data_IF_824090689196
#
_entry.id   IF_824090689196
#
_cell.length_a   1.000
_cell.length_b   1.000
_cell.length_c   1.000
_cell.angle_alpha   90.00
_cell.angle_beta   90.00
_cell.angle_gamma   90.00
#
_symmetry.space_group_name_H-M   'P 1'
#
loop_
_entity.id
_entity.type
_entity.pdbx_description
1 polymer ?
#
# COMPACT_ATOMS: atom_id res chain seq x y z
N UNK A 1 5.82 -11.97 -12.48
CA UNK A 1 5.05 -11.63 -11.12
C UNK A 1 5.31 -12.21 -9.85
N UNK A 2 5.71 -11.51 -9.26
CA UNK A 2 6.63 -11.98 -7.57
C UNK A 2 5.94 -12.03 -6.89
N UNK A 3 4.44 -11.51 -6.09
CA UNK A 3 3.66 -10.99 -5.16
C UNK A 3 2.69 -11.00 -5.35
N UNK A 4 1.90 -11.98 -4.65
CA UNK A 4 0.47 -12.29 -4.34
C UNK A 4 -0.35 -10.83 -4.12
N UNK A 5 -1.76 -11.01 -4.82
CA UNK A 5 -2.56 -9.58 -4.44
C UNK A 5 -2.55 -9.33 -2.95
N UNK A 6 -2.33 -10.51 -1.73
CA UNK A 6 -2.54 -10.43 -0.70
C UNK A 6 -1.21 -9.43 -0.27
N UNK A 7 -0.36 -10.00 -0.59
CA UNK A 7 1.09 -9.63 -0.15
C UNK A 7 1.32 -8.23 -0.50
N UNK A 8 1.13 -7.83 -1.47
CA UNK A 8 0.81 -6.49 -2.38
C UNK A 8 0.37 -5.58 -0.84
N UNK A 9 -1.53 -6.17 -0.79
CA UNK A 9 -2.23 -5.12 0.45
C UNK A 9 -1.68 -5.30 1.80
N UNK A 10 -1.48 -6.26 2.07
CA UNK A 10 -0.70 -6.13 3.69
C UNK A 10 0.39 -5.18 3.84
N UNK A 11 1.73 -4.96 2.65
CA UNK A 11 2.28 -3.80 2.20
C UNK A 11 1.67 -2.80 2.42
N UNK A 12 0.61 -2.20 1.59
CA UNK A 12 0.30 -1.10 1.21
C UNK A 12 -0.73 -0.71 2.71
N UNK A 13 -1.36 -1.25 3.68
CA UNK A 13 -1.73 -1.05 4.62
C UNK A 13 -0.88 -0.89 5.94
N UNK A 14 0.82 -1.54 5.46
CA UNK A 14 1.37 -1.29 6.50
C UNK A 14 2.16 0.04 6.49
N UNK A 15 2.42 0.58 4.90
CA UNK A 15 3.16 2.06 4.16
C UNK A 15 1.91 2.81 4.95
N UNK A 16 0.77 2.37 4.48
CA UNK A 16 -0.42 3.71 4.86
C UNK A 16 0.06 4.06 6.69
N UNK A 17 -0.31 2.68 7.46
CA UNK A 17 -0.06 2.80 8.90
C UNK A 17 1.06 3.39 9.40
N UNK A 18 2.31 2.88 8.86
CA UNK A 18 3.57 3.97 9.29
C UNK A 18 3.40 5.66 8.65
N UNK A 19 2.39 6.02 7.43
CA UNK A 19 2.29 7.50 6.96
C UNK A 19 1.46 7.81 8.10
N UNK A 20 0.56 7.44 8.43
CA UNK A 20 -0.48 7.77 9.43
C UNK A 20 -0.15 8.23 10.60
N UNK A 21 1.45 7.89 11.57
CA UNK A 21 1.44 7.61 12.31
C UNK A 21 1.65 8.71 13.06
N UNK A 22 2.39 10.18 12.27
CA UNK A 22 2.17 11.16 12.97
C UNK A 22 1.60 11.99 12.73
N UNK A 23 0.68 12.36 11.52
CA UNK A 23 0.28 12.89 10.56
C UNK A 23 -1.50 12.52 10.28
N UNK A 24 -2.13 12.10 10.64
CA UNK A 24 -3.03 11.30 10.50
C UNK A 24 -4.25 12.47 10.78
N UNK A 25 -5.24 12.81 10.10
CA UNK A 25 -6.49 13.70 9.62
C UNK A 25 -7.46 12.95 10.25
N UNK A 26 -8.59 13.12 10.83
CA UNK A 26 -9.71 12.20 10.76
C UNK A 26 -10.41 12.68 9.86
N UNK A 27 -10.45 14.03 9.45
CA UNK A 27 -11.68 14.43 8.34
C UNK A 27 -11.25 14.88 6.84
N UNK A 28 -9.93 14.03 6.96
CA UNK A 28 -9.22 14.01 5.44
C UNK A 28 -8.61 12.19 4.92
N UNK A 29 -7.73 11.85 6.16
CA UNK A 29 -7.73 10.88 6.02
C UNK A 29 -8.05 9.33 6.32
N UNK A 30 -8.25 8.67 4.98
CA UNK A 30 -8.80 7.26 5.55
C UNK A 30 -8.24 6.36 7.05
N UNK A 31 -9.26 5.86 7.69
CA UNK A 31 -8.79 4.87 8.85
C UNK A 31 -8.27 3.39 8.11
N UNK A 32 -7.32 2.74 8.70
CA UNK A 32 -6.07 1.77 8.01
C UNK A 32 -7.42 0.71 7.76
N UNK A 33 -8.26 0.17 8.12
CA UNK A 33 -9.55 -0.44 7.94
C UNK A 33 -10.48 0.20 6.33
N UNK A 34 -10.64 1.22 6.20
CA UNK A 34 -11.27 1.44 5.06
C UNK A 34 -10.35 1.81 4.15
N UNK A 35 -8.62 2.28 3.93
CA UNK A 35 -7.65 2.16 2.90
C UNK A 35 -7.60 0.95 2.80
N UNK A 36 -7.69 -0.77 3.89
CA UNK A 36 -7.24 -1.99 3.45
C UNK A 36 -8.37 -2.46 2.83
N UNK A 37 -9.88 -1.63 2.95
CA UNK A 37 -11.24 -2.23 2.53
C UNK A 37 -11.42 -1.68 0.55
N UNK A 38 -10.80 -0.67 0.04
CA UNK A 38 -10.22 0.24 -0.90
C UNK A 38 -9.77 -1.54 -1.48
N UNK A 39 -8.46 -1.35 -0.97
CA UNK A 39 -7.28 -2.11 -1.28
C UNK A 39 -7.69 -3.79 -2.16
N UNK A 40 -8.79 -4.20 -1.03
CA UNK A 40 -9.53 -5.48 -1.02
C UNK A 40 -10.83 -5.27 -2.85
N UNK A 41 -11.08 -4.20 -3.34
CA UNK A 41 -11.47 -3.78 -4.30
C UNK A 41 -10.86 -3.81 -5.89
N UNK A 42 -9.37 -3.19 -5.51
CA UNK A 42 -8.15 -2.93 -6.43
C UNK A 42 -7.76 -4.42 -7.15
N UNK A 43 -7.72 -4.46 -8.48
CA UNK A 43 -6.95 -5.47 -9.32
C UNK A 43 -5.54 -5.66 -8.88
N UNK A 44 -4.63 -6.52 -9.92
CA UNK A 44 -3.30 -6.22 -9.31
C UNK A 44 -2.35 -5.32 -10.53
N UNK A 45 -2.94 -5.44 -10.81
CA UNK A 45 -2.38 -3.93 -11.75
C UNK A 45 -2.91 -2.28 -11.14
N UNK A 46 -3.56 -2.36 -10.46
CA UNK A 46 -4.17 -1.24 -9.63
C UNK A 46 -3.36 -0.92 -8.18
N UNK A 47 -3.50 -2.04 -7.68
CA UNK A 47 -2.26 -2.63 -6.69
C UNK A 47 -0.73 -2.35 -6.58
N UNK A 48 -0.11 -2.55 -7.89
CA UNK A 48 1.22 -2.29 -8.33
C UNK A 48 0.91 -0.49 -8.54
N UNK A 49 0.24 -0.14 -9.20
CA UNK A 49 0.18 1.85 -9.72
C UNK A 49 -0.24 2.48 -8.06
N UNK A 50 -0.77 1.92 -7.30
CA UNK A 50 -0.77 2.40 -5.76
C UNK A 50 0.06 2.58 -4.96
N UNK A 51 1.37 1.79 -5.37
CA UNK A 51 2.58 1.14 -4.21
C UNK A 51 4.18 2.53 -5.39
N UNK A 52 3.15 3.45 -5.90
CA UNK A 52 3.93 4.43 -6.55
C UNK A 52 5.39 3.99 -7.22
N UNK A 53 5.75 2.82 -7.36
CA UNK A 53 6.90 2.33 -7.55
C UNK A 53 7.55 2.67 -9.46
N UNK A 54 8.79 3.06 -9.50
CA UNK A 54 9.14 2.87 -10.76
C UNK A 54 10.54 2.49 -10.89
N UNK A 55 10.77 3.24 -12.18
CA UNK A 55 12.88 2.40 -12.47
C UNK A 55 13.60 2.32 -11.32
N UNK A 56 13.51 3.84 -10.44
CA UNK A 56 14.33 4.35 -9.49
C UNK A 56 14.13 3.65 -8.36
N UNK A 57 12.92 3.55 -7.70
CA UNK A 57 12.77 2.75 -6.61
C UNK A 57 11.26 1.36 -7.31
N UNK A 58 12.00 0.46 -7.08
CA UNK A 58 11.62 -1.07 -7.88
C UNK A 58 10.40 -1.66 -7.05
N UNK A 59 9.35 -2.20 -7.16
CA UNK A 59 8.56 -2.59 -6.47
C UNK A 59 9.61 -4.42 -5.76
N UNK A 60 10.24 -4.40 -5.78
CA UNK A 60 11.22 -5.19 -5.47
C UNK A 60 11.83 -4.44 -3.69
N UNK A 61 12.34 -3.33 -4.15
CA UNK A 61 13.05 -2.68 -3.18
C UNK A 61 11.63 -2.18 -1.94
N UNK A 62 10.45 -1.88 -2.87
CA UNK A 62 9.07 -1.29 -2.24
C UNK A 62 8.81 -2.29 -1.26
N UNK A 63 8.89 -3.79 -1.36
CA UNK A 63 8.19 -4.93 -0.62
C UNK A 63 9.53 -5.37 0.16
N UNK A 64 10.78 -4.85 0.03
CA UNK A 64 11.81 -5.07 0.93
C UNK A 64 11.33 -4.07 2.36
N UNK A 65 10.97 -2.81 2.27
CA UNK A 65 10.69 -2.00 2.99
C UNK A 65 9.30 -2.21 3.76
N UNK A 66 8.22 -2.65 3.25
CA UNK A 66 6.95 -2.96 3.90
C UNK A 66 6.41 -4.46 3.63
N UNK A 67 6.92 -5.23 2.66
CA UNK A 67 6.03 -6.84 2.75
C UNK A 67 6.56 -7.69 3.84
#
# INVERSE_FOLDING_TARGET
MNYTRQQLIDALVAEWEYLCHDDFDPENDQTTEEYREDLIEMSLEELIEETSTDEHYTLDEWMENWG
#
